data_IF_570051451331
#
_entry.id   IF_570051451331
#
_cell.length_a   1.000
_cell.length_b   1.000
_cell.length_c   1.000
_cell.angle_alpha   90.00
_cell.angle_beta   90.00
_cell.angle_gamma   90.00
#
_symmetry.space_group_name_H-M   'P 1'
#
loop_
_entity.id
_entity.type
_entity.pdbx_description
1 polymer ?
#
# COMPACT_ATOMS: atom_id res chain seq x y z
N UNK A 1 8.38 14.50 21.23
CA UNK A 1 7.09 14.22 21.42
C UNK A 1 6.58 13.33 20.51
N UNK A 2 6.50 13.82 19.09
CA UNK A 2 5.77 12.99 17.65
C UNK A 2 6.87 11.97 17.41
N UNK A 3 7.87 12.10 17.10
CA UNK A 3 9.18 10.98 16.55
C UNK A 3 9.50 9.79 17.39
N UNK A 4 8.89 10.23 18.48
CA UNK A 4 8.85 9.29 19.56
C UNK A 4 7.74 7.98 19.76
N UNK A 5 6.65 8.71 18.86
CA UNK A 5 5.11 8.01 19.01
C UNK A 5 4.87 7.32 17.76
N UNK A 6 5.61 8.19 16.77
CA UNK A 6 5.62 7.55 15.60
C UNK A 6 6.41 5.91 15.26
N UNK A 7 7.44 6.04 15.98
CA UNK A 7 8.61 4.68 15.76
C UNK A 7 8.06 3.67 16.68
N UNK A 8 6.80 4.13 17.94
CA UNK A 8 6.34 2.86 18.55
C UNK A 8 4.94 2.48 17.88
N UNK A 9 4.26 3.56 16.62
CA UNK A 9 3.52 3.07 15.69
C UNK A 9 4.20 2.30 15.05
N UNK A 10 4.98 2.45 14.36
CA UNK A 10 5.87 1.43 13.88
C UNK A 10 6.19 -0.04 13.96
N UNK A 11 6.71 0.26 15.21
CA UNK A 11 6.82 -0.68 16.27
C UNK A 11 5.92 -1.67 16.24
N UNK A 12 4.62 -1.43 16.65
CA UNK A 12 3.34 -1.89 16.95
C UNK A 12 2.67 -2.63 15.71
N UNK A 13 2.96 -1.88 14.34
CA UNK A 13 2.27 -2.62 13.14
C UNK A 13 3.24 -3.74 12.99
N UNK A 14 4.60 -4.04 12.86
CA UNK A 14 6.17 -4.70 12.82
C UNK A 14 5.08 -6.01 13.66
N UNK A 15 5.22 -5.79 14.44
CA UNK A 15 4.34 -6.82 15.70
C UNK A 15 3.21 -7.57 15.08
N UNK A 16 2.32 -6.27 14.91
CA UNK A 16 0.80 -6.94 14.30
C UNK A 16 1.01 -7.52 12.83
N UNK A 17 1.65 -7.29 12.11
CA UNK A 17 1.92 -7.82 10.79
C UNK A 17 2.55 -9.01 11.08
N UNK A 18 3.31 -9.32 11.74
CA UNK A 18 4.29 -10.61 12.11
C UNK A 18 3.05 -11.83 12.25
N UNK A 19 2.09 -11.48 13.72
CA UNK A 19 1.22 -12.20 13.90
C UNK A 19 0.27 -12.65 12.93
N UNK A 20 -0.15 -11.22 12.00
CA UNK A 20 -1.18 -12.00 10.83
C UNK A 20 -0.47 -12.70 9.65
N UNK A 21 0.79 -12.46 9.31
CA UNK A 21 1.39 -13.31 8.53
C UNK A 21 1.59 -14.89 9.19
N UNK A 22 1.67 -15.61 10.84
CA UNK A 22 1.60 -16.87 11.19
C UNK A 22 -0.30 -16.86 10.81
N UNK A 23 -0.77 -16.42 11.01
CA UNK A 23 -2.51 -16.54 10.99
C UNK A 23 -2.52 -16.67 9.29
N UNK A 24 -2.18 -15.81 8.30
CA UNK A 24 -2.27 -16.24 7.30
C UNK A 24 -1.81 -17.34 6.14
N UNK A 25 -0.76 -17.81 7.17
CA UNK A 25 0.19 -18.81 6.37
C UNK A 25 -0.49 -19.93 6.78
N UNK A 26 -1.63 -20.15 7.75
CA UNK A 26 -2.47 -21.22 8.02
C UNK A 26 -3.04 -21.76 7.16
N UNK A 27 -4.19 -20.58 5.91
CA UNK A 27 -4.67 -20.93 4.99
C UNK A 27 -3.86 -20.92 4.10
N UNK A 28 -3.01 -20.35 3.77
CA UNK A 28 -2.28 -20.37 2.58
C UNK A 28 -1.37 -21.53 1.99
N UNK A 29 -2.59 -21.62 0.85
CA UNK A 29 -2.53 -23.21 -0.10
C UNK A 29 -2.59 -24.27 0.78
N UNK A 30 -3.87 -23.91 1.72
CA UNK A 30 -4.84 -25.18 2.29
C UNK A 30 -6.48 -25.03 1.75
N UNK A 31 -7.22 -25.76 1.93
CA UNK A 31 -8.23 -25.60 1.92
C UNK A 31 -8.82 -24.81 3.11
N UNK A 32 -9.88 -23.66 2.60
CA UNK A 32 -10.51 -22.42 2.67
C UNK A 32 -11.51 -22.00 2.16
N UNK A 33 -12.65 -21.21 3.02
CA UNK A 33 -13.94 -20.68 2.04
C UNK A 33 -13.34 -19.04 1.55
N UNK A 34 -13.81 -19.00 0.41
CA UNK A 34 -13.49 -18.25 -0.47
C UNK A 34 -15.39 -17.90 -0.60
N UNK A 35 -15.10 -16.47 -0.56
CA UNK A 35 -16.47 -15.37 -1.32
C UNK A 35 -16.43 -14.36 -2.36
N UNK A 36 -17.51 -14.14 -3.04
CA UNK A 36 -17.08 -13.30 -3.33
C UNK A 36 -18.39 -12.02 -2.74
N UNK A 37 -17.79 -10.70 -2.32
CA UNK A 37 -18.11 -9.80 -2.42
C UNK A 37 -19.62 -9.01 -2.51
N UNK A 38 -20.74 -8.91 -2.02
CA UNK A 38 -21.93 -8.44 -2.48
C UNK A 38 -21.75 -7.66 -3.22
N UNK A 39 -20.98 -6.32 -3.55
CA UNK A 39 -20.76 -5.39 -4.08
C UNK A 39 -19.95 -5.51 -5.36
N UNK A 40 -19.34 -7.00 -5.78
CA UNK A 40 -18.44 -7.15 -7.11
C UNK A 40 -17.24 -7.04 -6.53
N UNK A 41 -16.60 -5.88 -5.00
CA UNK A 41 -15.33 -5.76 -4.92
C UNK A 41 -14.62 -7.14 -4.86
N UNK A 42 -14.55 -7.80 -5.12
CA UNK A 42 -13.74 -8.98 -5.16
C UNK A 42 -14.10 -10.33 -4.23
N UNK A 43 -13.20 -11.59 -4.39
CA UNK A 43 -13.00 -12.49 -3.19
C UNK A 43 -12.83 -11.98 -1.97
N UNK A 44 -13.04 -12.84 -0.48
CA UNK A 44 -12.71 -12.36 0.18
C UNK A 44 -12.34 -14.07 1.17
N UNK A 45 -11.98 -13.86 1.94
CA UNK A 45 -11.50 -15.84 1.88
C UNK A 45 -11.74 -15.61 3.93
N UNK A 46 -11.62 -16.80 4.56
CA UNK A 46 -11.67 -16.98 5.96
C UNK A 46 -10.01 -16.49 6.48
N UNK A 47 -8.96 -16.59 5.38
CA UNK A 47 -7.79 -15.64 6.07
C UNK A 47 -7.95 -14.26 6.34
N UNK A 48 -8.72 -13.47 5.40
CA UNK A 48 -8.44 -11.99 5.25
C UNK A 48 -9.69 -11.80 6.99
N UNK A 49 -11.09 -12.39 6.85
CA UNK A 49 -11.73 -12.16 8.17
C UNK A 49 -10.76 -12.41 9.46
N UNK A 50 -10.10 -13.80 9.48
CA UNK A 50 -9.01 -13.98 10.53
C UNK A 50 -8.45 -13.11 11.25
N UNK A 51 -7.08 -12.79 10.00
CA UNK A 51 -6.75 -11.78 9.90
C UNK A 51 -7.10 -10.33 10.68
N UNK A 52 -7.89 -9.61 9.43
CA UNK A 52 -8.83 -8.49 9.85
C UNK A 52 -9.20 -8.52 11.97
N UNK A 53 -9.69 -9.44 12.17
CA UNK A 53 -10.03 -9.74 13.34
C UNK A 53 -9.15 -9.76 14.55
N UNK A 54 -8.10 -10.34 14.32
CA UNK A 54 -7.19 -10.28 15.15
C UNK A 54 -6.40 -8.88 15.08
N UNK A 55 -5.82 -8.29 14.09
CA UNK A 55 -5.47 -7.06 13.77
C UNK A 55 -6.17 -5.78 14.52
N UNK A 56 -7.54 -5.66 14.29
CA UNK A 56 -8.09 -4.61 14.64
C UNK A 56 -8.31 -4.94 16.74
N UNK A 57 -8.60 -6.08 17.08
CA UNK A 57 -7.82 -6.52 18.86
C UNK A 57 -7.63 -6.42 18.84
N UNK A 58 -5.87 -6.20 18.30
CA UNK A 58 -4.37 -5.98 19.18
C UNK A 58 -4.34 -4.88 18.53
N UNK A 59 -4.44 -4.25 17.59
CA UNK A 59 -3.88 -2.47 17.01
C UNK A 59 -5.22 -1.65 18.07
N UNK A 60 -6.36 -1.93 18.21
CA UNK A 60 -7.29 -1.03 19.21
C UNK A 60 -6.94 -1.66 20.55
N UNK A 61 -6.76 -2.54 20.76
CA UNK A 61 -6.43 -3.28 22.32
C UNK A 61 -4.66 -1.84 22.52
N UNK A 62 -3.98 -2.02 21.88
CA UNK A 62 -3.01 -1.20 22.01
C UNK A 62 -3.45 0.55 21.84
N UNK A 63 -3.91 0.64 20.76
CA UNK A 63 -4.42 2.49 20.80
C UNK A 63 -5.93 2.80 20.94
N UNK A 64 -6.65 2.73 21.92
CA UNK A 64 -8.16 2.54 22.12
C UNK A 64 -8.53 3.89 21.48
N UNK A 65 -7.60 4.76 21.52
CA UNK A 65 -8.25 6.12 20.91
C UNK A 65 -8.10 6.58 19.22
N UNK A 66 -7.52 5.32 18.75
CA UNK A 66 -7.28 5.20 17.44
C UNK A 66 -8.14 5.16 16.81
N UNK A 67 -9.00 5.70 15.51
CA UNK A 67 -9.86 5.18 14.61
C UNK A 67 -9.51 3.84 13.92
N UNK A 68 -10.11 3.29 12.67
CA UNK A 68 -10.42 2.06 12.56
C UNK A 68 -10.71 1.80 11.29
N UNK A 69 -10.13 1.54 9.92
CA UNK A 69 -10.41 1.70 8.25
C UNK A 69 -10.01 0.16 8.05
N UNK A 70 -10.92 -0.86 7.57
CA UNK A 70 -10.27 -1.49 6.80
C UNK A 70 -10.83 -1.73 5.75
N UNK A 71 -10.33 -3.19 4.99
CA UNK A 71 -11.33 -3.19 3.88
C UNK A 71 -12.63 -4.66 4.13
N UNK A 72 -12.14 -5.24 5.70
CA UNK A 72 -13.16 -6.21 5.24
C UNK A 72 -13.94 -5.99 6.91
N UNK A 73 -13.68 -4.95 7.08
CA UNK A 73 -14.77 -4.08 8.39
C UNK A 73 -15.96 -3.06 7.74
N UNK A 74 -16.90 -2.95 8.24
CA UNK A 74 -17.63 -1.96 8.25
C UNK A 74 -17.15 -0.83 8.42
N UNK A 75 -17.07 0.49 7.65
CA UNK A 75 -16.51 1.63 8.49
C UNK A 75 -17.89 2.61 8.91
N UNK A 76 -17.08 2.61 10.21
CA UNK A 76 -17.57 3.87 11.10
C UNK A 76 -17.21 5.39 10.51
N UNK A 77 -17.82 6.09 10.50
CA UNK A 77 -17.53 7.68 10.40
C UNK A 77 -16.74 7.85 11.57
N UNK A 78 -16.94 7.49 12.54
CA UNK A 78 -16.56 8.10 14.34
C UNK A 78 -14.88 8.23 13.96
N UNK A 79 -14.48 7.45 12.97
CA UNK A 79 -12.83 7.15 12.84
C UNK A 79 -12.50 8.45 12.49
N UNK A 80 -13.26 9.54 11.62
CA UNK A 80 -12.93 10.66 10.98
C UNK A 80 -12.62 11.68 12.44
N UNK A 81 -12.65 11.72 13.89
CA UNK A 81 -12.68 12.75 14.77
C UNK A 81 -11.85 11.77 15.58
N UNK A 82 -11.09 11.01 14.97
CA UNK A 82 -10.37 10.72 15.68
C UNK A 82 -8.77 11.03 15.53
N UNK A 83 -7.75 11.15 16.43
CA UNK A 83 -6.04 11.88 15.95
C UNK A 83 -5.89 11.28 14.81
N UNK A 84 -5.59 10.17 15.71
CA UNK A 84 -5.04 8.73 14.60
C UNK A 84 -5.62 7.93 14.20
N UNK A 85 -6.18 7.28 12.72
CA UNK A 85 -6.32 6.10 12.38
C UNK A 85 -5.58 4.75 11.90
N UNK A 86 -5.93 3.50 12.14
CA UNK A 86 -5.41 2.79 11.12
C UNK A 86 -6.33 2.20 10.21
N UNK A 87 -5.28 2.28 8.96
CA UNK A 87 -6.05 2.12 7.51
C UNK A 87 -4.83 0.53 7.44
N UNK A 88 -5.91 -0.43 7.19
CA UNK A 88 -5.54 -2.15 6.97
C UNK A 88 -6.01 -2.32 5.44
N UNK A 89 -5.39 -3.35 4.90
CA UNK A 89 -5.68 -4.43 3.88
C UNK A 89 -5.26 -5.59 4.47
N UNK A 90 -5.95 -6.67 5.21
CA UNK A 90 -5.95 -7.88 5.47
C UNK A 90 -4.68 -8.87 4.87
N UNK A 91 -5.14 -8.61 3.02
CA UNK A 91 -4.76 -9.59 2.15
C UNK A 91 -5.07 -8.31 1.21
N UNK A 92 -3.88 -7.96 0.65
CA UNK A 92 -3.88 -7.16 -0.50
C UNK A 92 -3.31 -8.08 -1.72
N UNK A 93 -4.66 -8.49 -2.41
CA UNK A 93 -4.00 -9.47 -3.38
C UNK A 93 -4.73 -10.47 -3.41
N UNK A 94 -5.93 -10.72 -2.91
CA UNK A 94 -6.42 -12.22 -2.36
C UNK A 94 -6.38 -13.02 -3.40
N UNK A 95 -6.97 -12.47 -5.00
CA UNK A 95 -6.48 -13.50 -5.89
C UNK A 95 -5.20 -14.40 -5.85
N UNK A 96 -4.28 -13.34 -5.90
CA UNK A 96 -3.42 -14.36 -5.86
C UNK A 96 -3.05 -15.30 -4.59
N UNK A 97 -2.98 -14.73 -3.47
CA UNK A 97 -3.95 -15.79 -2.25
C UNK A 97 -4.71 -16.78 -2.42
N UNK A 98 -5.62 -16.92 -2.83
CA UNK A 98 -6.43 -17.93 -3.39
C UNK A 98 -5.84 -18.89 -4.45
N UNK A 99 -4.96 -18.38 -5.08
CA UNK A 99 -4.16 -18.90 -6.04
C UNK A 99 -2.69 -19.74 -5.72
N UNK A 100 -2.85 -19.43 -4.45
CA UNK A 100 -1.36 -20.09 -4.24
C UNK A 100 -0.67 -18.82 -4.54
N UNK A 101 -0.24 -18.13 -5.22
CA UNK A 101 0.79 -17.62 -5.42
C UNK A 101 1.27 -16.58 -4.25
N UNK A 102 2.45 -16.32 -3.96
CA UNK A 102 3.69 -15.45 -2.89
C UNK A 102 3.29 -14.02 -3.17
N UNK A 103 2.35 -13.59 -4.08
CA UNK A 103 2.43 -11.80 -4.63
C UNK A 103 1.47 -11.37 -3.55
N UNK A 104 1.16 -11.52 -2.43
CA UNK A 104 -0.15 -10.99 -1.84
C UNK A 104 0.84 -10.63 -0.47
N UNK A 105 0.01 -9.32 0.06
CA UNK A 105 0.63 -8.48 1.40
C UNK A 105 -0.56 -7.85 2.18
N UNK A 106 0.10 -8.11 3.80
CA UNK A 106 -0.48 -7.44 4.62
C UNK A 106 -0.38 -6.19 4.72
N UNK A 107 -1.06 -5.10 4.15
CA UNK A 107 -1.09 -3.69 4.08
C UNK A 107 -1.12 -2.71 5.47
N UNK A 108 -0.72 -2.17 6.24
CA UNK A 108 -1.11 -1.48 7.74
C UNK A 108 0.05 0.01 7.90
N UNK A 109 -1.14 0.82 7.89
CA UNK A 109 -0.83 2.07 8.29
C UNK A 109 -1.10 2.64 9.24
N UNK A 110 -0.94 4.05 9.79
CA UNK A 110 -1.46 4.77 10.66
C UNK A 110 -1.44 6.27 9.80
N UNK A 111 -2.93 6.96 10.24
CA UNK A 111 -2.93 8.03 9.27
C UNK A 111 -3.05 9.36 10.28
N UNK A 112 -2.72 10.33 10.57
CA UNK A 112 -2.56 11.63 11.25
C UNK A 112 -2.75 12.48 10.37
N UNK A 113 -3.85 13.60 10.71
CA UNK A 113 -4.00 14.63 9.83
C UNK A 113 -4.35 14.91 8.71
N UNK A 114 -4.44 13.39 8.13
CA UNK A 114 -4.65 12.86 6.53
C UNK A 114 -3.26 12.81 6.01
N UNK A 115 -2.61 12.31 6.70
CA UNK A 115 -1.24 11.75 6.17
C UNK A 115 -0.83 10.84 6.89
N UNK A 116 -0.14 9.52 6.31
CA UNK A 116 0.52 8.16 6.93
C UNK A 116 1.27 8.65 7.36
N UNK A 117 1.94 8.04 8.65
CA UNK A 117 3.10 8.31 9.77
C UNK A 117 3.62 7.18 10.08
N UNK A 118 3.17 6.11 10.10
CA UNK A 118 4.27 4.71 10.34
C UNK A 118 3.31 4.18 9.51
N UNK A 119 4.16 2.95 8.67
CA UNK A 119 3.67 2.31 7.66
C UNK A 119 4.03 0.50 8.05
N UNK A 120 3.83 -0.35 7.49
CA UNK A 120 4.43 -1.75 7.58
C UNK A 120 3.76 -2.29 5.73
N UNK A 121 4.34 -2.94 4.82
CA UNK A 121 3.91 -3.88 3.73
C UNK A 121 4.56 -5.00 3.84
N UNK A 122 3.80 -5.95 4.86
CA UNK A 122 4.32 -7.71 4.92
C UNK A 122 4.00 -8.76 3.98
N UNK A 123 5.30 -9.29 3.76
CA UNK A 123 4.57 -10.48 2.82
C UNK A 123 5.22 -11.50 3.11
N UNK A 124 4.30 -12.57 3.64
CA UNK A 124 4.71 -13.92 4.94
C UNK A 124 5.27 -14.80 4.16
N UNK A 125 4.44 -15.14 2.79
CA UNK A 125 5.56 -15.74 1.79
C UNK A 125 6.78 -16.03 1.60
N UNK A 126 6.97 -14.98 1.26
CA UNK A 126 8.16 -14.31 0.86
C UNK A 126 9.41 -13.51 2.30
N UNK A 127 8.56 -14.10 3.53
CA UNK A 127 9.63 -13.54 5.11
C UNK A 127 10.29 -12.14 4.14
N UNK A 128 9.35 -11.02 3.98
CA UNK A 128 10.12 -9.76 3.75
C UNK A 128 9.01 -8.87 4.63
N UNK A 129 9.68 -7.60 5.30
CA UNK A 129 8.77 -6.81 5.98
C UNK A 129 9.46 -5.19 5.40
N UNK A 130 8.32 -4.56 4.84
CA UNK A 130 8.90 -3.03 4.12
C UNK A 130 8.38 -2.72 5.56
N UNK A 131 9.34 -1.36 5.89
CA UNK A 131 8.60 -0.11 7.18
C UNK A 131 9.20 0.77 7.36
N UNK A 132 8.20 1.96 7.36
CA UNK A 132 8.66 3.39 7.16
C UNK A 132 8.01 3.97 8.48
N UNK A 133 8.82 4.88 9.36
CA UNK A 133 8.15 6.13 9.83
C UNK A 133 8.58 7.23 9.39
N UNK A 134 7.32 8.49 9.86
CA UNK A 134 8.01 9.97 8.90
C UNK A 134 9.21 10.36 9.51
N UNK A 135 10.29 10.52 8.98
CA UNK A 135 11.51 11.03 9.11
C UNK A 135 12.50 10.04 9.44
N UNK A 136 12.22 8.90 8.98
CA UNK A 136 12.59 7.09 10.30
C UNK A 136 13.84 6.78 8.93
N UNK A 137 13.03 7.17 7.59
CA UNK A 137 13.84 6.69 6.40
C UNK A 137 12.87 5.13 6.57
N UNK A 138 13.05 4.33 5.03
CA UNK A 138 12.06 2.94 4.44
C UNK A 138 13.56 2.17 4.83
N UNK A 139 13.00 1.02 5.37
CA UNK A 139 13.50 -0.32 5.33
C UNK A 139 13.37 -1.80 4.73
N UNK A 140 13.72 -2.43 4.19
CA UNK A 140 13.14 -4.22 4.34
C UNK A 140 13.67 -5.18 5.18
N UNK A 141 13.33 -5.65 6.22
CA UNK A 141 13.60 -6.74 6.96
C UNK A 141 15.11 -6.06 7.84
N UNK A 142 14.89 -4.55 7.76
CA UNK A 142 15.62 -3.53 8.84
C UNK A 142 17.10 -2.62 7.89
N UNK A 143 16.95 -3.49 6.53
CA UNK A 143 17.96 -2.86 5.36
C UNK A 143 17.02 -1.73 5.06
N UNK A 144 18.09 -0.72 4.79
CA UNK A 144 17.45 0.63 3.97
C UNK A 144 17.49 0.76 2.90
N UNK A 145 16.07 1.15 2.15
CA UNK A 145 15.72 1.27 0.91
C UNK A 145 15.86 2.68 0.23
N UNK A 146 16.31 2.61 -0.97
CA UNK A 146 16.01 3.69 -1.72
C UNK A 146 15.72 3.80 -3.18
N UNK A 147 14.47 4.50 -3.68
CA UNK A 147 14.03 4.70 -4.87
C UNK A 147 15.06 4.68 -6.06
N UNK A 148 14.73 4.07 -7.28
CA UNK A 148 15.98 4.15 -8.14
C UNK A 148 16.48 5.85 -8.82
N UNK A 149 17.79 5.80 -9.51
CA UNK A 149 18.13 7.47 -9.56
C UNK A 149 17.47 7.83 -11.12
N UNK A 150 17.01 7.14 -12.38
CA UNK A 150 15.93 7.17 -13.38
C UNK A 150 15.51 8.39 -13.36
N UNK A 151 16.03 9.22 -14.15
CA UNK A 151 15.25 10.65 -14.23
C UNK A 151 14.42 10.62 -15.94
N UNK A 152 14.93 9.91 -17.04
CA UNK A 152 14.36 10.49 -18.07
C UNK A 152 13.07 9.25 -18.37
N UNK A 153 11.88 9.93 -18.68
CA UNK A 153 10.35 9.11 -18.58
C UNK A 153 10.79 7.55 -20.09
N UNK A 154 11.87 7.71 -20.31
CA UNK A 154 12.47 6.57 -21.46
C UNK A 154 13.21 5.93 -21.11
N UNK A 155 13.12 4.07 -21.62
CA UNK A 155 13.55 2.92 -20.97
C UNK A 155 13.55 2.53 -19.57
N UNK A 156 12.50 3.02 -18.78
CA UNK A 156 12.31 2.24 -17.78
C UNK A 156 11.29 1.15 -17.49
N UNK A 157 11.41 0.98 -15.93
CA UNK A 157 10.42 -0.26 -15.36
C UNK A 157 9.36 0.33 -15.04
N UNK A 158 8.61 0.01 -15.53
CA UNK A 158 6.92 0.40 -14.35
C UNK A 158 6.41 -0.94 -14.10
N UNK A 159 6.32 -0.85 -12.89
CA UNK A 159 4.64 -2.14 -12.55
C UNK A 159 3.47 -1.37 -12.29
N UNK A 160 2.63 -2.31 -13.16
CA UNK A 160 1.78 -1.55 -13.41
C UNK A 160 1.36 -2.59 -14.17
N UNK A 161 -0.90 -2.63 -14.26
CA UNK A 161 -1.92 -3.53 -14.75
C UNK A 161 -1.78 -2.67 -16.25
N UNK A 162 -1.70 -3.73 -17.45
CA UNK A 162 -1.68 -3.37 -18.67
C UNK A 162 -2.42 -2.44 -19.43
N UNK A 163 -3.90 -2.15 -18.90
CA UNK A 163 -4.37 -0.81 -18.76
C UNK A 163 -4.13 0.58 -18.36
N UNK A 164 -3.26 0.50 -18.01
CA UNK A 164 -2.73 1.68 -17.72
C UNK A 164 -1.70 2.22 -18.76
N UNK A 165 -1.38 1.40 -19.88
CA UNK A 165 -0.44 1.89 -20.61
C UNK A 165 -1.14 2.21 -21.74
N UNK A 166 -2.54 2.11 -21.89
CA UNK A 166 -3.46 2.45 -23.04
C UNK A 166 -3.24 4.11 -23.55
N UNK A 167 -3.30 4.22 -24.67
CA UNK A 167 -2.09 5.82 -25.37
C UNK A 167 -3.22 6.88 -25.11
N UNK A 168 -4.65 6.63 -24.33
CA UNK A 168 -5.78 7.79 -24.28
C UNK A 168 -4.83 8.12 -22.26
N UNK A 169 -4.29 7.50 -21.62
CA UNK A 169 -3.65 7.79 -20.60
C UNK A 169 -2.47 8.68 -20.88
N UNK A 170 -1.85 8.89 -22.04
CA UNK A 170 -0.82 9.42 -21.93
C UNK A 170 -0.13 10.37 -23.35
N UNK A 171 -1.60 11.61 -23.15
CA UNK A 171 -1.49 12.24 -24.04
C UNK A 171 -0.02 13.07 -24.71
N UNK A 172 0.87 13.40 -23.68
CA UNK A 172 2.08 13.95 -23.80
C UNK A 172 3.39 12.75 -24.49
N UNK A 173 2.63 11.69 -24.51
CA UNK A 173 3.36 10.08 -25.52
C UNK A 173 3.22 9.20 -24.57
N UNK A 174 2.78 7.67 -24.36
CA UNK A 174 3.43 6.56 -24.01
C UNK A 174 4.92 6.76 -23.94
N UNK A 175 5.79 6.25 -22.19
CA UNK A 175 7.05 6.17 -22.02
C UNK A 175 7.29 4.45 -22.89
N UNK A 176 8.49 4.37 -23.08
CA UNK A 176 9.32 3.32 -23.50
C UNK A 176 9.48 2.71 -22.18
N UNK A 177 8.89 1.68 -21.91
CA UNK A 177 8.96 0.55 -20.52
C UNK A 177 9.10 -0.31 -20.80
N UNK A 178 9.69 -1.32 -19.76
CA UNK A 178 9.19 -2.81 -20.09
C UNK A 178 8.36 -2.60 -18.54
N UNK A 179 7.11 -3.18 -19.26
CA UNK A 179 5.75 -3.91 -18.31
C UNK A 179 5.95 -4.54 -17.06
N UNK A 180 6.10 -4.72 -15.87
CA UNK A 180 6.29 -6.05 -14.75
C UNK A 180 4.52 -5.39 -14.36
N UNK A 181 4.22 -6.51 -13.54
CA UNK A 181 2.70 -6.96 -13.00
C UNK A 181 2.98 -7.66 -12.12
N UNK A 182 2.00 -6.89 -10.61
CA UNK A 182 1.69 -7.66 -9.74
C UNK A 182 0.66 -7.55 -9.13
N UNK A 183 -0.29 -8.49 -8.28
CA UNK A 183 -1.64 -8.32 -8.02
C UNK A 183 -1.42 -7.26 -7.24
N UNK A 184 -1.05 -7.16 -6.02
CA UNK A 184 -0.71 -6.18 -4.57
C UNK A 184 -0.41 -4.73 -5.08
N UNK A 185 -1.22 -3.57 -4.79
CA UNK A 185 -0.76 -2.91 -4.90
C UNK A 185 0.26 -2.12 -3.99
N UNK A 186 0.05 -2.45 -2.46
CA UNK A 186 0.74 -2.47 -1.58
C UNK A 186 2.75 -2.52 -1.61
N UNK A 187 2.39 -4.24 -2.73
CA UNK A 187 3.44 -4.81 -3.00
C UNK A 187 4.08 -4.16 -4.36
N UNK A 188 3.31 -3.58 -5.19
CA UNK A 188 3.93 -2.81 -6.23
C UNK A 188 4.75 -1.29 -5.66
N UNK A 189 3.95 -0.65 -4.74
CA UNK A 189 4.95 0.73 -3.84
C UNK A 189 6.10 0.24 -3.13
N UNK A 190 6.01 -0.91 -2.47
CA UNK A 190 7.38 -1.48 -2.23
C UNK A 190 8.17 -2.02 -2.84
N UNK A 191 8.06 -2.05 -4.04
CA UNK A 191 9.21 -2.71 -4.89
C UNK A 191 9.52 -1.06 -5.66
N UNK A 192 9.16 -0.12 -5.63
CA UNK A 192 9.44 1.14 -5.95
C UNK A 192 10.08 1.49 -4.86
N UNK A 193 10.07 1.34 -4.29
CA UNK A 193 10.57 2.13 -2.31
C UNK A 193 12.30 1.31 -2.56
N UNK A 194 12.21 0.16 -2.89
CA UNK A 194 13.43 -0.76 -2.59
C UNK A 194 14.52 -0.63 -4.36
N UNK A 195 13.71 0.08 -5.11
CA UNK A 195 14.80 0.46 -6.30
C UNK A 195 14.63 -0.23 -7.58
N UNK A 196 13.48 -1.51 -7.10
CA UNK A 196 13.53 -3.04 -7.98
C UNK A 196 12.80 -2.97 -9.57
N UNK A 197 11.94 -1.07 -9.32
CA UNK A 197 11.18 -1.05 -10.46
C UNK A 197 11.21 0.61 -10.49
N UNK A 198 11.18 1.20 -11.66
CA UNK A 198 11.80 2.74 -11.37
C UNK A 198 10.21 3.61 -11.38
N UNK A 199 9.21 2.63 -11.69
CA UNK A 199 7.68 3.53 -11.44
C UNK A 199 6.92 2.53 -11.39
N UNK A 200 5.16 3.03 -10.43
CA UNK A 200 4.49 2.34 -9.98
C UNK A 200 3.09 3.72 -10.83
N UNK A 201 2.12 2.83 -11.67
CA UNK A 201 0.97 3.74 -11.95
C UNK A 201 -0.42 2.58 -11.84
N UNK A 202 -1.20 3.63 -11.82
CA UNK A 202 -2.52 3.09 -11.74
C UNK A 202 -3.57 4.18 -11.55
N UNK A 203 -4.46 4.14 -13.03
CA UNK A 203 -5.51 5.36 -13.29
C UNK A 203 -6.86 5.13 -12.74
N UNK A 204 -7.33 3.70 -12.25
CA UNK A 204 -8.68 3.65 -11.86
C UNK A 204 -8.48 4.32 -10.07
N UNK A 205 -9.62 4.59 -9.80
CA UNK A 205 -9.64 4.60 -8.30
C UNK A 205 -9.63 3.41 -7.16
N UNK A 206 -9.08 4.44 -6.14
CA UNK A 206 -7.79 3.29 -5.83
C UNK A 206 -8.45 3.39 -4.06
N UNK A 207 -8.88 1.95 -3.58
CA UNK A 207 -9.24 2.26 -1.89
C UNK A 207 -7.36 2.70 -1.24
N UNK A 208 -7.68 3.37 -0.13
CA UNK A 208 -7.11 4.46 0.83
C UNK A 208 -5.92 2.52 1.40
N UNK A 209 -6.61 1.70 1.50
CA UNK A 209 -5.99 0.54 2.28
C UNK A 209 -4.73 -0.28 1.21
N UNK A 210 -5.03 -0.08 0.19
CA UNK A 210 -4.38 -0.49 -0.89
C UNK A 210 -2.99 -0.35 -1.14
N UNK A 211 -3.25 1.45 -0.65
CA UNK A 211 -1.83 2.24 -1.11
C UNK A 211 -1.45 2.96 0.10
N UNK A 212 -1.88 3.02 1.36
CA UNK A 212 -1.42 3.97 2.38
C UNK A 212 0.16 3.51 3.26
N UNK A 213 0.23 2.65 3.38
CA UNK A 213 1.28 1.97 3.80
C UNK A 213 2.39 2.24 2.84
N UNK A 214 2.35 1.48 1.60
CA UNK A 214 3.24 1.63 0.44
C UNK A 214 3.46 3.27 0.24
N UNK A 215 2.78 4.46 0.15
CA UNK A 215 2.98 5.88 0.35
C UNK A 215 4.04 5.85 0.64
N UNK A 216 3.58 5.75 1.82
CA UNK A 216 4.94 5.65 3.31
C UNK A 216 6.17 5.62 2.92
N UNK A 217 6.27 4.05 2.55
CA UNK A 217 7.49 3.27 2.58
C UNK A 217 8.39 3.95 1.06
N UNK A 218 7.32 4.40 0.18
CA UNK A 218 7.95 4.96 -1.41
C UNK A 218 9.08 6.91 -0.83
N UNK A 219 8.11 7.23 0.17
CA UNK A 219 8.39 8.46 0.38
C UNK A 219 9.58 8.67 1.40
N UNK A 220 9.67 7.94 1.90
CA UNK A 220 10.99 7.70 3.01
C UNK A 220 12.20 7.19 2.52
N UNK A 221 11.66 6.21 1.24
CA UNK A 221 12.89 5.39 0.45
C UNK A 221 13.15 7.62 -0.80
N UNK A 222 13.04 8.32 -0.58
CA UNK A 222 13.59 9.40 -1.36
C UNK A 222 12.51 9.39 -2.41
N UNK A 223 11.20 8.28 -2.54
CA UNK A 223 10.45 8.86 -3.45
C UNK A 223 9.49 10.15 -3.70
N UNK A 224 7.92 9.92 -4.78
CA UNK A 224 7.22 10.81 -4.54
C UNK A 224 5.79 10.00 -4.97
N UNK A 225 5.00 10.28 -4.20
CA UNK A 225 3.50 9.26 -4.42
C UNK A 225 2.90 10.69 -4.31
N UNK A 226 1.83 10.86 -5.64
CA UNK A 226 0.46 11.37 -5.99
C UNK A 226 -0.19 10.72 -6.80
N UNK A 227 -1.97 11.60 -6.87
CA UNK A 227 -2.95 10.62 -7.64
C UNK A 227 -2.74 11.28 -9.22
N UNK A 228 -3.41 10.57 -10.14
CA UNK A 228 -3.10 10.79 -11.48
C UNK A 228 -3.19 12.10 -11.91
N UNK A 229 -3.31 12.90 -11.40
CA UNK A 229 -3.57 14.61 -11.41
C UNK A 229 -2.77 15.38 -10.66
N UNK A 230 -1.54 14.94 -10.03
CA UNK A 230 -0.54 14.83 -9.47
C UNK A 230 -0.96 15.60 -8.00
N UNK A 231 -1.62 15.86 -7.56
CA UNK A 231 -2.36 15.75 -6.15
C UNK A 231 -1.84 15.04 -5.12
N UNK A 232 -0.82 15.92 -4.12
CA UNK A 232 -0.15 15.13 -3.06
C UNK A 232 -1.88 14.12 -2.29
N UNK A 233 -1.66 12.43 -2.17
CA UNK A 233 -2.55 11.95 -1.38
C UNK A 233 -2.82 12.34 -0.12
N UNK A 234 -4.46 11.81 0.05
CA UNK A 234 -4.72 11.98 1.43
C UNK A 234 -5.36 10.88 1.79
N UNK A 235 -5.21 10.70 3.41
CA UNK A 235 -5.96 9.25 3.78
C UNK A 235 -6.97 9.60 4.92
N UNK A 236 -7.73 8.62 5.55
CA UNK A 236 -8.40 9.06 6.80
C UNK A 236 -9.63 9.91 6.33
N UNK A 237 -9.86 9.84 4.39
CA UNK A 237 -11.26 10.68 3.96
C UNK A 237 -12.57 9.88 3.95
N UNK A 238 -13.66 10.46 4.21
CA UNK A 238 -14.60 10.19 3.80
C UNK A 238 -15.06 9.08 2.65
N UNK A 239 -14.38 9.19 1.82
CA UNK A 239 -14.30 8.68 0.42
C UNK A 239 -13.67 7.50 0.97
N UNK A 240 -12.46 7.37 1.04
CA UNK A 240 -11.75 5.99 1.27
C UNK A 240 -11.22 5.77 0.10
N UNK A 241 -11.25 6.86 -0.74
CA UNK A 241 -10.67 6.53 -2.63
C UNK A 241 -9.70 7.86 -2.57
N UNK A 242 -8.83 7.11 -3.02
CA UNK A 242 -7.86 8.06 -4.34
C UNK A 242 -8.33 8.29 -5.74
N UNK A 243 -7.87 9.32 -6.63
CA UNK A 243 -8.38 9.08 -7.50
C UNK A 243 -6.70 8.69 -8.62
N UNK A 244 -6.55 7.63 -8.66
CA UNK A 244 -5.36 6.50 -8.76
C UNK A 244 -4.25 6.50 -8.08
N UNK A 245 -2.67 6.10 -8.77
CA UNK A 245 -2.01 6.44 -8.00
C UNK A 245 -0.46 6.38 -8.95
N UNK A 246 0.16 7.39 -8.19
CA UNK A 246 1.86 7.16 -9.46
C UNK A 246 2.82 7.87 -8.69
N UNK A 247 3.89 6.91 -8.49
CA UNK A 247 4.74 6.57 -7.49
C UNK A 247 6.42 6.69 -8.25
N UNK A 248 7.36 7.37 -8.08
CA UNK A 248 8.53 7.01 -8.84
C UNK A 248 9.73 8.32 -8.07
N UNK A 249 10.91 8.30 -8.30
CA UNK A 249 11.65 9.12 -7.85
C UNK A 249 11.40 10.56 -8.18
N UNK A 250 11.86 11.52 -7.83
CA UNK A 250 11.28 12.75 -7.67
C UNK A 250 11.39 13.49 -9.31
N UNK A 251 12.16 13.21 -10.10
CA UNK A 251 12.54 13.48 -11.17
C UNK A 251 11.58 12.89 -11.94
N UNK A 252 11.92 11.81 -12.26
CA UNK A 252 11.03 10.87 -13.13
C UNK A 252 9.36 10.74 -12.96
N UNK A 253 9.41 11.56 -11.40
CA UNK A 253 7.83 11.27 -10.99
C UNK A 253 7.17 12.32 -11.99
N UNK A 254 8.12 13.47 -11.99
CA UNK A 254 7.21 15.02 -12.59
C UNK A 254 7.26 14.68 -14.17
N UNK A 255 8.54 14.15 -14.65
CA UNK A 255 8.46 13.51 -16.38
C UNK A 255 7.45 13.01 -16.37
N UNK A 256 6.98 12.00 -16.09
CA UNK A 256 5.60 11.21 -15.96
C UNK A 256 4.78 11.85 -16.28
N UNK A 257 4.55 12.57 -14.84
CA UNK A 257 3.19 13.76 -14.88
C UNK A 257 3.16 14.62 -16.35
N UNK A 258 4.40 15.24 -16.57
CA UNK A 258 4.26 15.86 -18.05
C UNK A 258 3.82 15.38 -19.01
N UNK A 259 3.67 14.15 -18.94
CA UNK A 259 2.77 13.01 -20.44
C UNK A 259 1.70 12.60 -20.13
N UNK A 260 1.17 13.00 -18.62
CA UNK A 260 -0.73 12.63 -18.33
C UNK A 260 -1.23 14.41 -18.26
N UNK A 261 -0.25 15.09 -17.72
CA UNK A 261 -1.15 16.75 -17.69
C UNK A 261 -1.51 16.70 -19.17
N UNK A 262 -2.55 17.04 -19.46
CA UNK A 262 -2.92 17.95 -20.97
C UNK A 262 -4.42 18.34 -20.87
#
# INVERSE_FOLDING_TARGET
LLAHSTSADTTLLIEAAERAGEIAMRYFRADHRVWEKDDGAGPVTEADLAVDAMLRAHLLGARPGYGWLSEESADDAARLSCERCFIIDPIDGTRAFTAGEVSWAHSLAVAEAGRVVAAVVAMPAKKMIYAAGTGTGATRNGTPLRVTEATGPDDISIVTAKPNLAPHHWPGGLPRNARHYRPSLAYRLALVAEGRYDAMVTFRDTWEWDIAAGTLIVQEAGGTVTDRLGTPLRFNTPDRLTAGTLAANPALHGNLMARLAQ
#
